data_IF_771870771058
#
_entry.id   IF_771870771058
#
_cell.length_a   1.000
_cell.length_b   1.000
_cell.length_c   1.000
_cell.angle_alpha   90.00
_cell.angle_beta   90.00
_cell.angle_gamma   90.00
#
_symmetry.space_group_name_H-M   'P 1'
#
loop_
_entity.id
_entity.type
_entity.pdbx_description
1 polymer ?
#
# COMPACT_ATOMS: atom_id res chain seq x y z
N UNK A 1 55.92 44.83 20.41
CA UNK A 1 55.04 43.65 20.18
C UNK A 1 56.25 42.62 19.65
N UNK A 2 55.82 41.74 20.73
CA UNK A 2 56.54 40.24 20.60
C UNK A 2 56.67 39.91 18.89
N UNK A 3 57.21 39.46 18.24
CA UNK A 3 57.23 39.08 16.67
C UNK A 3 56.58 37.31 16.72
N UNK A 4 55.57 37.51 17.01
CA UNK A 4 55.07 35.88 16.43
C UNK A 4 55.41 35.99 14.99
N UNK A 5 56.29 34.20 14.54
CA UNK A 5 57.02 34.37 13.37
C UNK A 5 55.88 33.82 12.48
N UNK A 6 54.67 33.46 13.01
CA UNK A 6 53.48 32.35 12.37
C UNK A 6 52.64 33.18 12.11
N UNK A 7 51.92 33.31 10.77
CA UNK A 7 50.52 33.66 10.55
C UNK A 7 50.02 31.93 9.88
N UNK A 8 48.63 32.47 10.46
CA UNK A 8 47.32 31.05 10.25
C UNK A 8 47.02 30.29 11.28
N UNK A 9 46.15 29.37 10.90
CA UNK A 9 45.24 28.54 12.06
C UNK A 9 46.63 27.12 12.16
N UNK A 10 47.68 27.68 12.45
CA UNK A 10 49.16 27.04 12.51
C UNK A 10 49.46 27.16 14.41
N UNK A 11 50.16 26.69 15.19
CA UNK A 11 50.32 26.59 16.00
C UNK A 11 50.53 28.03 16.80
N UNK A 12 51.61 28.50 16.35
CA UNK A 12 52.22 29.99 16.06
C UNK A 12 51.24 31.06 15.78
N UNK A 13 50.01 31.39 15.18
CA UNK A 13 48.84 31.71 14.94
C UNK A 13 47.94 31.92 16.31
N UNK A 14 47.70 30.65 16.41
CA UNK A 14 46.66 30.72 17.88
C UNK A 14 47.48 31.14 18.49
N UNK A 15 48.57 30.75 18.93
CA UNK A 15 49.02 31.51 20.33
C UNK A 15 48.95 33.03 20.53
N UNK A 16 49.41 33.76 18.83
CA UNK A 16 49.18 35.24 18.60
C UNK A 16 48.00 35.66 18.74
N UNK A 17 47.06 35.05 18.27
CA UNK A 17 45.60 35.32 18.25
C UNK A 17 44.90 35.49 19.50
N UNK A 18 45.05 34.82 20.32
CA UNK A 18 45.11 34.81 22.12
C UNK A 18 45.35 35.68 22.51
N UNK A 19 46.86 35.74 22.62
CA UNK A 19 47.22 36.74 23.15
C UNK A 19 46.83 37.97 22.73
N UNK A 20 46.93 38.90 21.73
CA UNK A 20 46.34 39.97 20.93
C UNK A 20 45.11 39.76 21.40
N UNK A 21 43.94 39.10 21.68
CA UNK A 21 42.53 39.13 21.83
C UNK A 21 42.62 39.29 23.55
N UNK A 22 43.26 38.53 24.12
CA UNK A 22 42.91 39.32 25.70
C UNK A 22 43.51 40.80 26.06
N UNK A 23 44.65 41.17 25.34
CA UNK A 23 45.63 42.06 25.27
C UNK A 23 44.96 43.42 24.48
N UNK A 24 43.88 43.47 23.46
CA UNK A 24 42.99 44.55 23.11
C UNK A 24 42.20 44.36 24.02
N UNK A 25 41.72 43.67 24.68
CA UNK A 25 40.36 43.80 25.33
C UNK A 25 40.56 43.83 26.92
N UNK A 26 41.81 45.15 27.25
CA UNK A 26 42.18 44.95 28.88
C UNK A 26 42.14 43.92 29.26
N UNK A 27 42.38 42.73 29.16
CA UNK A 27 41.95 41.24 29.91
C UNK A 27 40.85 41.52 30.80
N UNK A 28 39.71 42.03 30.10
CA UNK A 28 38.02 42.33 30.91
C UNK A 28 37.28 40.71 31.69
N UNK A 29 37.76 40.04 30.90
CA UNK A 29 37.08 38.81 31.33
C UNK A 29 38.79 37.75 32.01
N UNK A 30 37.96 36.28 32.25
CA UNK A 30 39.02 35.80 32.90
C UNK A 30 39.57 35.02 31.92
N UNK A 31 41.14 34.41 32.09
CA UNK A 31 41.96 33.45 31.11
C UNK A 31 41.49 32.81 30.67
N UNK A 32 40.71 32.05 31.16
CA UNK A 32 39.77 30.94 30.73
C UNK A 32 39.10 31.41 29.27
N UNK A 33 38.15 32.39 29.50
CA UNK A 33 37.39 33.04 28.50
C UNK A 33 38.25 32.79 27.25
N UNK A 34 38.99 33.35 27.32
CA UNK A 34 40.15 33.95 26.29
C UNK A 34 41.01 32.53 25.25
N UNK A 35 40.36 31.16 26.08
CA UNK A 35 40.57 30.20 25.48
C UNK A 35 40.36 29.75 24.12
N UNK A 36 41.46 29.60 23.46
CA UNK A 36 40.67 29.13 21.96
C UNK A 36 41.64 27.96 21.46
N UNK A 37 40.71 27.04 20.24
CA UNK A 37 40.80 25.82 19.98
C UNK A 37 41.84 26.55 18.81
N UNK A 38 42.86 25.54 18.31
CA UNK A 38 42.60 25.29 16.70
C UNK A 38 41.71 25.05 15.91
N UNK A 39 41.00 25.50 14.83
CA UNK A 39 40.09 24.48 14.03
C UNK A 39 40.68 23.76 12.95
N UNK A 40 41.66 23.55 12.56
CA UNK A 40 42.66 22.57 12.19
C UNK A 40 43.39 21.86 12.64
N UNK A 41 43.72 20.52 12.37
CA UNK A 41 45.13 19.92 12.80
C UNK A 41 46.07 20.24 11.65
N UNK A 42 47.47 20.40 12.80
CA UNK A 42 48.75 20.44 12.00
C UNK A 42 49.33 19.46 12.55
N UNK A 43 50.54 19.31 11.72
CA UNK A 43 51.76 18.23 11.91
C UNK A 43 52.19 18.81 13.43
N UNK A 44 52.88 18.22 13.96
CA UNK A 44 53.83 18.48 15.10
C UNK A 44 55.27 18.49 14.26
N UNK A 45 56.13 19.80 14.88
CA UNK A 45 57.35 19.62 14.16
C UNK A 45 58.33 18.70 14.81
N UNK A 46 58.74 17.84 13.78
CA UNK A 46 59.51 16.50 13.86
C UNK A 46 59.04 15.53 14.51
N UNK A 47 57.73 15.06 13.99
CA UNK A 47 56.99 14.22 13.96
C UNK A 47 55.63 14.35 12.63
N UNK A 48 55.40 13.19 12.73
CA UNK A 48 54.55 12.76 11.30
C UNK A 48 53.02 13.11 11.99
N UNK A 49 52.77 13.16 13.05
CA UNK A 49 51.60 12.79 13.84
C UNK A 49 50.53 14.46 14.03
N UNK A 50 49.83 14.40 13.51
CA UNK A 50 48.48 15.47 13.65
C UNK A 50 48.18 16.08 14.64
N UNK A 51 47.81 16.81 15.48
CA UNK A 51 47.25 17.73 16.87
C UNK A 51 46.47 19.04 16.57
N UNK A 52 45.48 18.99 17.58
CA UNK A 52 45.27 20.13 18.02
C UNK A 52 45.95 20.88 19.42
N UNK A 53 45.59 22.14 19.01
CA UNK A 53 45.88 22.81 20.43
C UNK A 53 44.61 23.84 20.99
N UNK A 54 45.18 23.40 22.30
CA UNK A 54 44.26 24.80 23.17
C UNK A 54 44.87 25.62 23.52
N UNK A 55 44.47 26.58 23.70
CA UNK A 55 45.71 28.02 23.79
C UNK A 55 44.57 29.05 24.58
N UNK A 56 45.64 29.37 25.76
CA UNK A 56 44.90 30.34 26.47
C UNK A 56 45.81 31.44 27.28
N UNK A 57 45.83 32.86 27.45
CA UNK A 57 46.58 33.73 28.08
C UNK A 57 46.84 33.73 29.61
N UNK A 58 47.65 34.00 29.61
CA UNK A 58 48.46 34.16 30.57
C UNK A 58 48.53 35.57 31.48
N UNK A 59 47.19 35.90 32.18
CA UNK A 59 47.01 37.33 32.79
C UNK A 59 47.31 37.02 34.34
N UNK A 60 48.15 38.28 34.54
CA UNK A 60 48.79 38.64 35.89
C UNK A 60 47.20 39.79 36.46
N UNK A 61 47.30 39.31 38.31
CA UNK A 61 46.47 40.06 38.96
C UNK A 61 45.69 41.83 38.18
N UNK A 62 46.88 42.87 38.11
CA UNK A 62 46.76 44.03 37.41
C UNK A 62 46.18 43.74 36.22
N UNK A 63 45.54 42.67 35.67
CA UNK A 63 45.32 42.67 33.82
C UNK A 63 46.45 42.62 32.81
N UNK A 64 47.90 42.69 33.40
CA UNK A 64 48.79 42.17 32.20
C UNK A 64 49.08 41.13 31.93
N UNK A 65 48.56 41.13 29.97
CA UNK A 65 49.00 39.67 29.39
C UNK A 65 50.54 39.45 29.43
N UNK A 66 50.96 38.83 29.84
CA UNK A 66 52.52 38.48 29.70
C UNK A 66 53.33 37.04 28.98
N UNK A 67 52.10 36.39 28.82
CA UNK A 67 52.12 35.15 27.90
C UNK A 67 51.08 34.74 27.57
N UNK A 68 51.38 33.12 26.84
CA UNK A 68 50.23 31.94 26.32
C UNK A 68 50.51 30.99 26.86
N UNK A 69 50.03 29.93 27.48
CA UNK A 69 50.20 29.15 27.45
C UNK A 69 49.05 27.62 26.69
N UNK A 70 49.28 26.52 26.36
CA UNK A 70 48.74 26.16 24.93
C UNK A 70 49.50 24.12 25.67
N UNK A 71 48.38 23.33 25.29
CA UNK A 71 48.10 22.01 25.54
C UNK A 71 47.97 21.28 23.75
N UNK A 72 48.62 20.62 23.06
CA UNK A 72 48.20 19.73 22.44
C UNK A 72 47.60 18.58 22.53
N UNK A 73 46.66 18.16 21.88
CA UNK A 73 45.94 16.73 21.34
C UNK A 73 45.85 16.23 20.58
N UNK A 74 46.39 15.13 20.66
CA UNK A 74 46.87 14.39 19.49
C UNK A 74 45.67 13.80 18.70
N UNK A 75 45.30 14.12 17.53
CA UNK A 75 44.27 13.57 16.64
C UNK A 75 44.02 12.22 16.60
N UNK A 76 45.13 11.60 16.64
CA UNK A 76 45.44 10.33 16.97
C UNK A 76 44.28 9.66 18.43
N UNK A 77 44.17 10.39 19.48
CA UNK A 77 44.21 10.35 20.69
C UNK A 77 42.29 10.28 20.52
N UNK A 78 41.82 11.65 19.76
CA UNK A 78 40.74 11.71 19.72
C UNK A 78 40.26 10.70 18.79
N UNK A 79 40.30 9.92 17.71
CA UNK A 79 40.09 8.83 16.79
C UNK A 79 39.23 8.10 17.81
N UNK A 80 40.14 7.80 19.34
CA UNK A 80 39.88 6.58 19.38
C UNK A 80 38.89 6.87 20.32
N UNK A 81 38.20 8.15 20.72
CA UNK A 81 36.77 8.62 21.62
C UNK A 81 36.16 8.63 20.43
N UNK A 82 35.92 8.44 19.25
CA UNK A 82 34.92 8.15 18.02
C UNK A 82 34.84 7.37 17.49
N UNK A 83 34.51 5.87 18.11
CA UNK A 83 34.57 4.75 17.06
C UNK A 83 33.55 4.62 16.28
N UNK A 84 33.74 4.87 15.16
CA UNK A 84 32.76 5.09 13.60
C UNK A 84 32.24 3.62 13.62
N UNK A 85 32.67 2.36 14.15
CA UNK A 85 32.42 1.24 13.93
C UNK A 85 31.43 1.03 14.74
N UNK A 86 30.43 2.05 15.42
CA UNK A 86 29.09 1.85 15.88
C UNK A 86 28.29 2.34 14.99
N UNK A 87 28.64 3.28 14.13
CA UNK A 87 27.90 3.66 12.62
C UNK A 87 27.71 2.70 11.64
N UNK A 88 28.45 1.66 11.29
CA UNK A 88 27.99 0.78 10.44
C UNK A 88 29.21 -0.39 10.93
N UNK A 89 28.77 -1.59 11.03
CA UNK A 89 29.84 -2.64 11.06
C UNK A 89 30.75 -2.64 9.90
N UNK A 90 30.12 -2.26 8.48
CA UNK A 90 30.59 -2.37 6.87
C UNK A 90 31.39 -1.06 7.27
N UNK A 91 32.15 0.07 7.61
CA UNK A 91 32.97 1.06 8.18
C UNK A 91 32.27 1.96 6.71
N UNK A 92 31.10 1.94 6.59
CA UNK A 92 30.75 3.18 5.36
C UNK A 92 30.02 4.12 6.43
N UNK A 93 30.44 4.50 7.96
CA UNK A 93 29.79 5.56 9.04
C UNK A 93 31.61 6.20 9.04
N UNK A 94 30.98 7.99 9.64
CA UNK A 94 32.23 8.34 9.58
C UNK A 94 32.39 8.97 10.60
N UNK A 95 32.75 9.87 11.73
CA UNK A 95 32.74 11.02 12.55
C UNK A 95 33.23 11.79 12.30
N UNK A 96 33.08 13.20 12.20
CA UNK A 96 33.96 14.45 11.99
C UNK A 96 33.79 15.66 12.99
N UNK A 97 34.58 16.38 13.85
CA UNK A 97 34.80 17.00 14.46
C UNK A 97 34.84 18.09 13.77
N UNK A 98 33.61 19.17 13.60
CA UNK A 98 33.54 20.51 12.59
C UNK A 98 33.44 21.45 13.02
N UNK A 99 34.07 22.89 12.32
CA UNK A 99 33.83 24.08 13.47
C UNK A 99 32.88 25.03 12.18
N UNK A 100 32.25 25.67 12.10
CA UNK A 100 31.80 27.06 11.34
C UNK A 100 31.59 28.00 12.20
N UNK A 101 31.25 29.11 11.52
CA UNK A 101 30.96 30.39 11.88
C UNK A 101 29.93 31.14 11.53
N UNK A 102 29.22 32.04 12.03
CA UNK A 102 27.81 32.33 11.97
C UNK A 102 27.76 32.68 10.30
N UNK A 103 28.59 33.40 9.88
CA UNK A 103 29.00 33.96 8.17
C UNK A 103 29.26 32.67 7.42
N UNK A 104 28.86 32.00 7.87
CA UNK A 104 29.23 30.27 7.00
C UNK A 104 28.02 29.75 6.26
N UNK A 105 26.71 30.42 6.31
CA UNK A 105 25.35 29.72 5.80
C UNK A 105 25.59 30.80 4.55
N UNK A 106 25.24 30.13 3.43
CA UNK A 106 25.29 30.97 2.39
C UNK A 106 24.43 30.09 1.37
N UNK A 107 22.91 30.73 0.76
CA UNK A 107 22.04 29.97 -0.07
C UNK A 107 21.65 28.38 0.56
N UNK A 108 21.45 28.74 1.82
CA UNK A 108 21.11 26.86 2.25
C UNK A 108 22.26 25.78 2.17
N UNK A 109 23.56 26.64 2.27
CA UNK A 109 24.81 25.47 2.52
C UNK A 109 25.17 26.27 3.74
N UNK A 110 25.61 25.18 4.20
CA UNK A 110 26.18 25.43 5.77
C UNK A 110 27.85 25.12 5.05
N UNK A 111 28.67 25.70 5.22
CA UNK A 111 30.30 25.22 4.54
C UNK A 111 30.74 24.91 6.59
N UNK A 112 31.20 23.62 6.71
CA UNK A 112 31.69 22.90 7.86
C UNK A 112 33.18 22.59 7.40
N UNK A 113 33.68 23.86 8.20
CA UNK A 113 35.54 23.19 8.45
C UNK A 113 35.97 21.57 9.54
N UNK A 114 36.55 21.03 8.46
CA UNK A 114 36.78 19.72 9.36
C UNK A 114 38.11 19.70 10.29
N UNK A 115 38.19 19.61 11.49
CA UNK A 115 39.76 19.95 11.98
C UNK A 115 39.94 18.33 12.75
N UNK A 116 38.62 17.32 13.05
CA UNK A 116 39.26 15.94 13.04
C UNK A 116 38.38 14.73 12.06
N UNK A 117 39.03 13.83 11.76
CA UNK A 117 38.35 12.86 11.36
C UNK A 117 38.46 11.10 12.02
N UNK A 118 37.39 10.36 12.12
CA UNK A 118 36.87 9.03 12.51
C UNK A 118 37.10 8.38 11.25
N UNK A 119 37.76 6.92 10.97
CA UNK A 119 37.16 6.33 10.19
C UNK A 119 37.67 6.40 9.07
N UNK A 120 37.21 6.17 7.67
CA UNK A 120 37.97 6.60 6.46
C UNK A 120 37.68 8.08 5.94
N UNK A 121 38.42 8.64 5.67
CA UNK A 121 38.45 9.70 5.37
C UNK A 121 38.13 10.35 3.98
N UNK A 122 36.57 10.67 4.30
CA UNK A 122 35.68 10.80 2.71
C UNK A 122 35.95 11.82 2.16
N UNK A 123 36.41 12.85 3.06
CA UNK A 123 37.21 14.06 2.46
C UNK A 123 38.86 13.92 1.84
N UNK A 124 38.64 13.18 0.51
CA UNK A 124 39.96 13.19 -0.57
C UNK A 124 41.02 14.26 -0.26
N UNK A 125 42.38 14.26 -0.56
CA UNK A 125 43.17 15.57 -0.59
C UNK A 125 42.54 16.65 -2.03
N UNK A 126 41.92 16.17 -2.18
CA UNK A 126 41.64 17.11 -3.52
C UNK A 126 40.39 18.37 -3.06
N UNK A 127 40.28 18.62 -1.76
CA UNK A 127 39.41 19.36 -1.46
C UNK A 127 40.25 20.30 -0.81
N UNK A 128 40.54 21.54 -1.23
CA UNK A 128 41.90 22.35 -0.92
C UNK A 128 41.80 23.02 0.60
N UNK A 129 40.91 22.45 1.45
CA UNK A 129 40.75 23.14 2.71
C UNK A 129 40.19 22.17 3.68
N UNK A 130 39.99 20.59 3.45
CA UNK A 130 39.15 20.31 4.56
C UNK A 130 37.51 20.86 4.57
N UNK A 131 37.00 21.66 3.84
CA UNK A 131 35.35 21.91 3.80
C UNK A 131 34.74 20.98 3.11
N UNK A 132 33.53 20.79 4.01
CA UNK A 132 32.09 20.13 3.94
C UNK A 132 31.20 20.74 3.31
N UNK A 133 30.46 21.45 2.25
CA UNK A 133 29.47 21.99 1.67
C UNK A 133 28.34 20.82 2.39
N UNK A 134 27.79 21.27 3.48
CA UNK A 134 26.61 20.50 3.77
C UNK A 134 25.44 21.37 3.50
N UNK A 135 23.96 20.54 2.93
CA UNK A 135 22.59 21.07 2.21
C UNK A 135 21.81 20.49 3.60
N UNK A 136 20.62 21.49 3.53
CA UNK A 136 19.52 20.90 4.48
C UNK A 136 18.16 20.49 3.60
N UNK A 137 18.08 19.04 3.34
CA UNK A 137 16.59 18.79 2.82
C UNK A 137 15.13 19.33 2.92
N UNK A 138 15.39 20.51 4.29
CA UNK A 138 14.42 21.33 4.33
C UNK A 138 13.45 20.01 5.35
N UNK A 139 13.88 19.06 5.58
CA UNK A 139 12.57 17.82 6.49
C UNK A 139 13.57 17.40 7.13
N UNK A 140 14.69 18.18 8.22
CA UNK A 140 15.77 18.31 9.07
C UNK A 140 16.86 17.23 8.85
N UNK A 141 16.95 16.81 7.57
CA UNK A 141 17.88 15.81 6.98
C UNK A 141 19.31 16.56 6.98
N UNK A 142 20.29 17.09 7.07
CA UNK A 142 21.38 17.23 6.43
C UNK A 142 22.43 16.25 5.42
N UNK A 143 22.91 16.90 4.56
CA UNK A 143 23.50 15.91 3.17
C UNK A 143 24.95 16.78 2.37
N UNK A 144 25.73 15.91 2.50
CA UNK A 144 26.85 16.25 2.04
C UNK A 144 27.09 15.25 0.50
N UNK A 145 27.60 16.12 -0.34
CA UNK A 145 27.72 14.98 -1.73
C UNK A 145 29.42 15.09 -1.65
N UNK A 146 30.46 13.34 -1.30
CA UNK A 146 31.73 13.53 -1.74
C UNK A 146 31.73 12.33 -2.64
N UNK A 147 32.49 12.71 -3.80
CA UNK A 147 33.30 11.53 -4.78
C UNK A 147 31.94 11.17 -5.27
N UNK A 148 30.97 12.31 -5.87
CA UNK A 148 29.70 11.56 -6.66
C UNK A 148 28.98 10.86 -5.86
N UNK A 149 29.31 10.39 -4.32
CA UNK A 149 28.17 9.77 -3.56
C UNK A 149 27.61 10.98 -2.84
N UNK A 150 26.20 10.55 -1.96
CA UNK A 150 25.64 11.14 -1.46
C UNK A 150 25.67 10.72 0.31
N UNK A 151 25.99 11.63 1.43
CA UNK A 151 26.03 11.02 2.89
C UNK A 151 25.42 12.08 3.60
N UNK A 152 24.50 11.46 4.15
CA UNK A 152 23.72 11.82 4.60
C UNK A 152 24.13 12.63 6.67
N UNK A 153 24.18 13.23 7.02
CA UNK A 153 25.22 13.95 7.95
C UNK A 153 23.91 14.40 9.29
N UNK A 154 24.26 14.16 10.30
CA UNK A 154 23.47 14.74 11.44
C UNK A 154 24.57 15.27 12.29
N UNK A 155 24.42 16.55 12.66
CA UNK A 155 25.24 17.60 13.64
C UNK A 155 24.95 17.88 14.74
N UNK A 156 25.77 17.84 15.78
CA UNK A 156 25.30 17.34 17.26
C UNK A 156 26.50 18.77 17.66
N UNK A 157 25.64 19.91 18.36
CA UNK A 157 26.44 20.97 18.66
C UNK A 157 27.21 20.40 19.72
N UNK A 158 28.63 21.18 20.21
CA UNK A 158 29.82 21.01 21.15
C UNK A 158 29.85 22.34 21.47
N UNK A 159 29.07 22.51 22.84
CA UNK A 159 29.66 23.74 23.71
C UNK A 159 30.70 24.09 23.93
N UNK A 160 32.13 24.18 23.76
CA UNK A 160 33.62 24.58 24.20
C UNK A 160 33.26 25.76 24.05
N UNK A 161 33.23 26.89 24.00
CA UNK A 161 32.78 28.02 24.90
C UNK A 161 32.11 28.70 25.53
N UNK A 162 32.36 29.39 26.04
CA UNK A 162 31.22 29.73 27.12
C UNK A 162 30.65 31.48 26.06
N UNK A 163 29.18 31.82 26.50
CA UNK A 163 28.62 32.51 25.29
C UNK A 163 28.97 33.81 25.50
N UNK A 164 29.68 34.35 26.67
CA UNK A 164 30.43 35.38 26.32
C UNK A 164 32.36 35.45 26.25
N UNK A 165 32.44 34.50 25.49
CA UNK A 165 33.73 34.46 24.98
C UNK A 165 33.73 34.54 24.11
N UNK A 166 35.30 35.58 23.58
CA UNK A 166 35.80 36.43 22.57
C UNK A 166 35.35 35.25 20.80
N UNK A 167 35.70 34.22 20.94
CA UNK A 167 35.57 33.03 20.18
C UNK A 167 34.00 32.34 20.06
N UNK A 168 33.73 32.83 20.92
CA UNK A 168 31.70 32.07 21.00
C UNK A 168 31.03 32.27 19.13
N UNK A 169 31.21 33.28 18.56
CA UNK A 169 31.11 32.72 17.05
C UNK A 169 31.70 31.37 16.16
N UNK A 170 32.47 30.54 16.73
CA UNK A 170 33.22 29.91 16.32
C UNK A 170 32.25 28.81 16.64
N UNK A 171 31.02 27.88 16.13
CA UNK A 171 30.50 26.84 16.47
C UNK A 171 31.24 25.64 16.38
N UNK A 172 31.18 24.80 17.17
CA UNK A 172 31.37 23.55 17.19
C UNK A 172 30.58 22.51 17.28
N UNK A 173 30.69 21.11 16.13
CA UNK A 173 29.64 20.50 16.01
C UNK A 173 30.40 18.94 16.18
N UNK A 174 29.80 18.33 16.65
CA UNK A 174 30.15 16.20 15.95
C UNK A 174 29.31 16.05 15.00
N UNK A 175 29.47 15.75 14.00
CA UNK A 175 28.80 15.29 12.61
C UNK A 175 29.67 13.72 12.50
N UNK A 176 28.19 13.24 12.81
CA UNK A 176 28.21 11.87 12.08
C UNK A 176 27.60 11.91 10.51
N UNK A 177 28.53 10.84 9.87
CA UNK A 177 28.04 11.31 8.00
C UNK A 177 27.70 9.35 8.02
N UNK A 178 26.83 8.87 7.19
CA UNK A 178 26.61 7.71 6.70
C UNK A 178 26.18 7.96 5.06
N UNK A 179 26.70 6.96 4.33
CA UNK A 179 26.12 6.56 2.40
C UNK A 179 25.37 6.55 2.74
N UNK A 180 24.02 7.13 1.43
CA UNK A 180 23.01 6.85 1.41
C UNK A 180 22.38 5.69 1.34
N UNK A 181 23.63 5.03 0.33
CA UNK A 181 23.20 3.73 0.08
C UNK A 181 22.90 2.65 0.68
N UNK A 182 23.69 2.46 1.90
CA UNK A 182 23.96 2.02 3.10
C UNK A 182 22.85 2.41 4.20
N UNK A 183 22.58 3.55 4.47
CA UNK A 183 21.46 4.33 4.72
C UNK A 183 20.19 3.22 4.30
N UNK A 184 19.91 3.65 3.31
CA UNK A 184 18.49 2.82 2.82
C UNK A 184 18.56 1.71 2.32
N UNK A 185 19.78 1.02 2.31
CA UNK A 185 19.80 -0.78 1.95
C UNK A 185 18.65 -1.09 2.67
N UNK A 186 18.35 -0.88 3.77
CA UNK A 186 17.27 -1.65 4.58
C UNK A 186 16.16 -1.31 3.89
N UNK A 187 15.62 -0.33 3.94
CA UNK A 187 14.31 0.25 2.98
C UNK A 187 14.03 -0.76 1.22
N UNK A 188 15.07 -0.02 1.09
CA UNK A 188 15.09 -0.68 -0.36
C UNK A 188 14.95 -2.05 -0.58
N UNK A 189 15.52 -3.34 0.91
CA UNK A 189 15.12 -4.37 0.92
C UNK A 189 13.58 -4.72 1.21
N UNK A 190 12.96 -3.82 2.05
CA UNK A 190 11.59 -3.78 2.54
C UNK A 190 10.87 -3.88 1.85
N UNK A 191 10.82 -2.64 0.53
CA UNK A 191 10.35 -2.31 -0.92
C UNK A 191 10.10 -3.80 -1.64
N UNK A 192 11.43 -4.45 -1.60
CA UNK A 192 11.78 -5.48 -2.57
C UNK A 192 10.72 -6.43 -2.27
N UNK A 193 11.10 -6.84 -0.74
CA UNK A 193 10.28 -8.15 -0.14
C UNK A 193 8.86 -7.60 -0.64
N UNK A 194 8.42 -6.84 0.17
CA UNK A 194 6.74 -6.27 -0.43
C UNK A 194 6.61 -6.22 -1.72
N UNK A 195 6.88 -6.01 -2.49
CA UNK A 195 6.54 -5.34 -4.07
C UNK A 195 6.97 -7.28 -4.71
N UNK A 196 7.46 -8.14 -4.22
CA UNK A 196 7.34 -9.71 -4.55
C UNK A 196 6.06 -10.58 -3.68
N UNK A 197 6.10 -9.84 -2.63
CA UNK A 197 4.94 -10.88 -1.97
C UNK A 197 3.38 -9.76 -2.78
N UNK A 198 3.21 -9.13 -3.22
CA UNK A 198 2.17 -8.72 -3.08
C UNK A 198 2.12 -8.96 -5.01
N UNK A 199 3.29 -8.96 -5.39
CA UNK A 199 3.46 -9.89 -6.97
C UNK A 199 2.62 -11.55 -6.99
N UNK A 200 3.09 -11.86 -6.07
CA UNK A 200 3.51 -13.58 -5.69
C UNK A 200 1.42 -13.70 -5.19
N UNK A 201 1.05 -13.38 -4.44
CA UNK A 201 0.00 -12.95 -3.24
C UNK A 201 -1.18 -13.00 -5.06
N UNK A 202 -0.80 -11.99 -6.03
CA UNK A 202 -1.70 -11.72 -6.98
C UNK A 202 -1.57 -12.69 -8.11
N UNK A 203 -0.80 -13.30 -8.09
CA UNK A 203 -0.78 -14.18 -9.59
C UNK A 203 -1.52 -15.80 -8.74
N UNK A 204 -1.39 -15.94 -7.49
CA UNK A 204 -1.86 -16.70 -6.71
C UNK A 204 -3.37 -16.80 -6.77
N UNK A 205 -4.02 -15.57 -6.50
CA UNK A 205 -4.87 -15.25 -6.32
C UNK A 205 -5.66 -15.08 -7.67
N UNK A 206 -5.10 -14.62 -8.72
CA UNK A 206 -5.75 -15.34 -10.51
C UNK A 206 -5.93 -16.87 -10.55
N UNK A 207 -4.63 -17.26 -10.16
CA UNK A 207 -4.88 -18.93 -10.36
C UNK A 207 -5.55 -19.15 -10.03
N UNK A 208 -6.06 -19.16 -8.60
CA UNK A 208 -7.08 -19.42 -7.33
C UNK A 208 -8.49 -19.37 -7.67
N UNK A 209 -9.01 -17.84 -8.54
CA UNK A 209 -9.98 -17.65 -9.31
C UNK A 209 -10.32 -18.25 -10.31
N UNK A 210 -9.15 -18.40 -11.36
CA UNK A 210 -9.30 -19.05 -12.19
C UNK A 210 -9.92 -21.21 -12.41
N UNK A 211 -8.79 -21.02 -10.96
CA UNK A 211 -9.43 -22.86 -10.58
C UNK A 211 -10.84 -22.99 -10.23
N UNK A 212 -11.12 -22.12 -8.98
CA UNK A 212 -12.53 -22.03 -8.45
C UNK A 212 -14.00 -22.22 -9.77
N UNK A 213 -13.41 -21.36 -10.75
CA UNK A 213 -14.57 -20.93 -12.00
C UNK A 213 -14.38 -22.36 -13.24
N UNK A 214 -13.22 -23.08 -12.91
CA UNK A 214 -13.34 -23.66 -13.91
C UNK A 214 -14.24 -25.12 -13.19
N UNK A 215 -13.91 -25.50 -11.98
CA UNK A 215 -14.45 -26.53 -11.22
C UNK A 215 -15.71 -26.51 -10.69
N UNK A 216 -15.77 -25.18 -10.12
CA UNK A 216 -17.63 -24.91 -9.99
C UNK A 216 -18.35 -23.99 -10.86
N UNK A 217 -18.08 -23.06 -11.30
CA UNK A 217 -18.58 -22.52 -12.68
C UNK A 217 -19.39 -23.31 -14.05
N UNK A 218 -18.32 -23.93 -14.25
CA UNK A 218 -18.18 -24.67 -15.77
C UNK A 218 -19.63 -25.71 -15.26
N UNK A 219 -19.20 -26.62 -14.55
CA UNK A 219 -20.48 -27.51 -13.96
C UNK A 219 -21.99 -27.11 -13.72
N UNK A 220 -21.72 -25.91 -13.00
CA UNK A 220 -23.20 -25.53 -12.91
C UNK A 220 -23.88 -24.98 -14.46
N UNK A 221 -22.98 -24.03 -15.01
CA UNK A 221 -23.56 -23.37 -16.64
C UNK A 221 -23.70 -25.30 -17.21
N UNK A 222 -23.24 -25.92 -17.16
CA UNK A 222 -23.65 -26.99 -18.24
C UNK A 222 -25.15 -27.63 -17.75
N UNK A 223 -25.17 -27.73 -16.15
CA UNK A 223 -26.49 -28.29 -15.84
C UNK A 223 -27.76 -27.32 -16.04
N UNK A 224 -27.30 -26.47 -16.00
CA UNK A 224 -28.11 -24.95 -16.39
C UNK A 224 -28.68 -25.19 -17.83
N UNK A 225 -27.75 -25.23 -18.77
CA UNK A 225 -28.25 -25.66 -19.96
C UNK A 225 -28.91 -26.68 -20.59
N UNK A 226 -28.51 -28.00 -19.44
CA UNK A 226 -29.34 -29.22 -20.01
C UNK A 226 -30.76 -28.86 -19.55
N UNK A 227 -30.81 -28.18 -18.50
CA UNK A 227 -32.21 -28.16 -18.32
C UNK A 227 -33.08 -27.40 -18.96
N UNK A 228 -32.56 -26.31 -19.31
CA UNK A 228 -33.33 -25.29 -20.31
C UNK A 228 -33.25 -25.94 -21.23
N UNK A 229 -32.89 -26.92 -22.28
CA UNK A 229 -32.57 -27.27 -23.55
C UNK A 229 -33.99 -28.63 -23.04
N UNK A 230 -34.07 -29.10 -21.87
CA UNK A 230 -35.10 -30.29 -21.93
C UNK A 230 -36.15 -29.66 -21.48
N UNK A 231 -36.80 -28.05 -21.06
CA UNK A 231 -37.68 -27.56 -21.07
C UNK A 231 -38.28 -27.41 -22.63
N UNK A 232 -37.36 -26.84 -23.27
CA UNK A 232 -36.87 -26.36 -24.95
C UNK A 232 -37.98 -27.72 -25.67
N UNK A 233 -37.39 -29.26 -25.51
CA UNK A 233 -37.44 -30.08 -26.11
C UNK A 233 -38.67 -30.62 -25.30
N UNK A 234 -39.55 -30.59 -24.33
CA UNK A 234 -40.76 -31.15 -23.56
C UNK A 234 -40.15 -32.68 -23.29
N UNK A 235 -38.79 -32.47 -22.66
CA UNK A 235 -38.39 -34.31 -22.80
C UNK A 235 -37.58 -34.24 -20.95
N UNK A 236 -37.44 -35.02 -20.36
CA UNK A 236 -36.82 -35.31 -19.28
C UNK A 236 -35.44 -34.34 -19.25
N UNK A 237 -35.18 -33.72 -18.17
CA UNK A 237 -33.99 -33.25 -18.43
C UNK A 237 -32.72 -34.55 -17.68
N UNK A 238 -32.11 -34.95 -18.37
CA UNK A 238 -31.04 -36.20 -17.83
C UNK A 238 -29.45 -35.54 -17.88
N UNK A 239 -29.32 -34.82 -15.96
CA UNK A 239 -28.72 -34.25 -15.43
C UNK A 239 -27.12 -35.11 -15.79
N UNK A 240 -26.08 -34.73 -15.92
CA UNK A 240 -25.36 -35.34 -15.53
C UNK A 240 -24.30 -35.06 -14.71
N UNK A 241 -23.68 -36.08 -14.06
CA UNK A 241 -22.90 -36.24 -12.95
C UNK A 241 -21.69 -34.82 -12.95
N UNK A 242 -21.67 -34.40 -12.00
CA UNK A 242 -20.39 -33.06 -11.59
C UNK A 242 -19.73 -34.19 -10.15
N UNK A 243 -18.06 -33.86 -10.60
CA UNK A 243 -17.13 -34.19 -9.42
C UNK A 243 -17.78 -33.35 -8.21
N UNK A 244 -18.68 -32.46 -7.85
CA UNK A 244 -19.08 -31.93 -6.56
C UNK A 244 -20.12 -32.94 -5.85
N UNK A 245 -20.57 -33.49 -4.61
CA UNK A 245 -21.33 -34.24 -4.05
C UNK A 245 -22.48 -33.16 -4.59
N UNK A 246 -22.40 -32.16 -3.94
CA UNK A 246 -23.70 -31.27 -2.97
C UNK A 246 -24.64 -31.02 -5.02
N UNK A 247 -23.84 -30.33 -6.00
CA UNK A 247 -24.06 -30.12 -7.12
C UNK A 247 -24.90 -31.51 -7.65
N UNK A 248 -24.67 -32.78 -7.50
CA UNK A 248 -25.13 -34.07 -8.04
C UNK A 248 -26.64 -34.57 -7.12
N UNK A 249 -26.59 -34.12 -5.91
CA UNK A 249 -27.24 -34.26 -5.08
C UNK A 249 -28.39 -33.30 -5.48
N UNK A 250 -27.87 -31.85 -5.70
CA UNK A 250 -29.02 -31.18 -6.35
C UNK A 250 -30.07 -31.76 -7.49
N UNK A 251 -29.08 -32.21 -8.35
CA UNK A 251 -29.70 -32.58 -9.57
C UNK A 251 -30.25 -33.51 -9.52
N UNK A 252 -29.91 -34.58 -8.57
CA UNK A 252 -30.47 -36.09 -7.97
C UNK A 252 -31.97 -35.59 -7.56
N UNK A 253 -32.31 -34.27 -6.64
CA UNK A 253 -33.26 -34.22 -5.97
C UNK A 253 -34.43 -33.72 -7.21
N UNK A 254 -34.21 -32.66 -8.14
CA UNK A 254 -34.78 -31.78 -9.23
C UNK A 254 -35.24 -33.18 -9.79
N UNK A 255 -34.45 -33.86 -10.23
CA UNK A 255 -34.71 -35.43 -10.84
C UNK A 255 -35.74 -35.82 -10.75
N UNK A 256 -36.08 -36.15 -8.95
CA UNK A 256 -37.11 -36.86 -8.23
C UNK A 256 -37.99 -36.00 -8.63
N UNK A 257 -38.43 -35.09 -8.05
CA UNK A 257 -38.90 -33.82 -8.38
C UNK A 257 -39.82 -33.87 -9.54
N UNK A 258 -39.26 -33.95 -10.80
CA UNK A 258 -39.86 -34.03 -11.85
C UNK A 258 -40.67 -34.84 -11.85
N UNK A 259 -40.14 -36.15 -11.75
CA UNK A 259 -40.84 -37.75 -11.90
C UNK A 259 -41.96 -37.77 -10.98
N UNK A 260 -42.25 -37.62 -9.24
CA UNK A 260 -43.29 -37.26 -8.72
C UNK A 260 -44.08 -36.55 -9.39
N UNK A 261 -43.82 -35.17 -9.97
CA UNK A 261 -44.72 -34.50 -10.89
C UNK A 261 -45.66 -34.81 -11.90
N UNK A 262 -44.88 -35.68 -12.70
CA UNK A 262 -45.16 -36.74 -13.94
C UNK A 262 -45.97 -37.84 -13.23
N UNK A 263 -45.58 -38.46 -12.37
CA UNK A 263 -46.72 -39.85 -11.50
C UNK A 263 -47.59 -39.38 -11.53
N UNK A 264 -47.52 -38.33 -10.10
CA UNK A 264 -48.82 -37.71 -9.58
C UNK A 264 -49.83 -36.88 -10.62
N UNK A 265 -49.21 -36.20 -12.08
CA UNK A 265 -50.33 -36.35 -12.91
C UNK A 265 -50.91 -37.34 -13.56
N UNK A 266 -49.83 -38.18 -14.06
CA UNK A 266 -50.71 -39.49 -14.60
C UNK A 266 -51.73 -40.12 -13.59
N UNK A 267 -51.06 -40.54 -12.49
CA UNK A 267 -52.30 -41.04 -11.66
C UNK A 267 -53.70 -40.21 -11.57
N UNK A 268 -53.63 -38.35 -11.23
CA UNK A 268 -54.97 -38.16 -11.38
C UNK A 268 -55.65 -38.17 -12.78
N UNK A 269 -54.82 -37.88 -14.07
CA UNK A 269 -55.97 -38.60 -15.33
C UNK A 269 -55.83 -39.98 -15.28
N UNK A 270 -55.42 -41.01 -14.85
CA UNK A 270 -56.46 -42.29 -14.48
C UNK A 270 -57.14 -42.21 -13.85
N UNK A 271 -57.28 -41.52 -12.62
CA UNK A 271 -58.83 -41.56 -11.73
C UNK A 271 -59.79 -40.86 -12.15
N UNK A 272 -59.30 -39.44 -13.11
CA UNK A 272 -60.27 -39.19 -13.85
C UNK A 272 -61.17 -39.90 -15.08
N UNK A 273 -60.12 -40.75 -15.53
CA UNK A 273 -60.72 -41.44 -16.52
C UNK A 273 -61.20 -42.79 -16.04
N UNK A 274 -61.14 -43.70 -14.65
CA UNK A 274 -61.73 -43.91 -14.34
C UNK A 274 -63.30 -44.00 -13.65
N UNK A 275 -62.80 -42.64 -13.17
CA UNK A 275 -64.12 -42.33 -12.76
C UNK A 275 -65.41 -41.31 -13.28
N UNK A 276 -64.94 -41.63 -14.90
CA UNK A 276 -65.85 -41.47 -16.00
C UNK A 276 -66.20 -40.10 -15.80
N UNK A 277 -65.39 -39.10 -15.94
CA UNK A 277 -65.58 -37.78 -15.58
C UNK A 277 -65.03 -37.08 -16.56
N UNK A 278 -65.79 -36.72 -17.63
CA UNK A 278 -65.08 -36.12 -18.86
C UNK A 278 -64.79 -34.77 -18.60
N UNK A 279 -63.85 -33.99 -18.59
CA UNK A 279 -62.86 -32.85 -18.59
C UNK A 279 -62.71 -32.29 -19.42
N UNK A 280 -62.90 -31.04 -19.92
CA UNK A 280 -62.47 -30.16 -21.07
C UNK A 280 -61.69 -29.31 -20.29
N UNK A 281 -60.20 -28.76 -20.79
CA UNK A 281 -59.38 -27.15 -20.41
C UNK A 281 -59.03 -26.78 -21.13
N UNK A 282 -58.54 -25.55 -21.42
CA UNK A 282 -58.12 -24.47 -21.73
C UNK A 282 -57.27 -23.70 -21.05
N UNK A 283 -56.09 -23.52 -21.60
CA UNK A 283 -55.17 -22.78 -21.44
C UNK A 283 -54.85 -21.46 -22.49
N UNK A 284 -55.27 -20.54 -22.41
CA UNK A 284 -55.13 -19.33 -22.72
C UNK A 284 -53.63 -18.11 -22.82
N UNK A 285 -52.77 -18.40 -23.60
CA UNK A 285 -51.35 -17.98 -23.79
C UNK A 285 -51.19 -16.34 -24.28
N UNK A 286 -51.14 -15.73 -23.50
CA UNK A 286 -51.23 -14.03 -23.20
C UNK A 286 -49.82 -14.14 -24.33
N UNK A 287 -48.85 -14.06 -24.32
CA UNK A 287 -47.61 -13.92 -25.16
C UNK A 287 -47.42 -14.26 -26.19
N UNK A 288 -47.84 -15.34 -27.11
CA UNK A 288 -48.52 -15.78 -28.23
C UNK A 288 -49.65 -15.22 -28.93
N UNK A 289 -50.91 -15.20 -28.04
CA UNK A 289 -52.04 -14.69 -28.27
C UNK A 289 -53.03 -15.85 -28.74
N UNK A 290 -52.54 -17.52 -28.70
CA UNK A 290 -53.08 -18.62 -28.94
C UNK A 290 -53.66 -19.12 -27.99
N UNK A 291 -54.52 -19.95 -28.21
CA UNK A 291 -55.59 -20.72 -26.88
C UNK A 291 -55.24 -22.30 -27.29
N UNK A 292 -54.78 -22.69 -26.23
CA UNK A 292 -55.05 -24.72 -26.20
C UNK A 292 -56.19 -25.14 -25.94
N UNK A 293 -56.74 -25.84 -25.75
CA UNK A 293 -57.66 -26.72 -25.19
C UNK A 293 -57.64 -28.17 -25.37
N UNK A 294 -57.86 -29.03 -24.19
CA UNK A 294 -58.14 -30.43 -24.77
C UNK A 294 -58.86 -30.76 -25.81
N UNK A 295 -58.38 -32.54 -26.49
CA UNK A 295 -59.35 -33.14 -26.95
C UNK A 295 -60.72 -33.30 -26.75
N UNK A 296 -61.15 -32.86 -25.50
CA UNK A 296 -62.81 -33.26 -25.44
C UNK A 296 -63.79 -32.12 -24.94
N UNK A 297 -62.54 -30.93 -24.85
CA UNK A 297 -63.51 -29.72 -24.72
C UNK A 297 -64.36 -29.04 -25.26
N UNK A 298 -64.33 -29.24 -26.67
CA UNK A 298 -65.17 -28.71 -27.95
C UNK A 298 -66.40 -29.62 -27.34
N UNK A 299 -66.12 -30.84 -27.12
CA UNK A 299 -67.35 -32.01 -27.51
C UNK A 299 -68.15 -31.88 -26.19
N UNK A 300 -67.78 -31.47 -25.49
CA UNK A 300 -68.37 -31.51 -23.73
C UNK A 300 -68.88 -29.64 -24.25
N UNK A 301 -68.21 -29.04 -24.84
CA UNK A 301 -69.50 -27.94 -24.88
C UNK A 301 -70.28 -28.04 -26.27
N UNK A 302 -70.85 -28.97 -26.58
CA UNK A 302 -71.63 -29.27 -27.97
C UNK A 302 -71.02 -28.87 -29.26
N UNK A 303 -69.65 -28.70 -28.70
CA UNK A 303 -69.18 -28.30 -30.64
C UNK A 303 -68.07 -29.02 -31.58
N UNK A 304 -68.50 -29.97 -31.68
CA UNK A 304 -67.44 -31.15 -32.05
C UNK A 304 -66.30 -30.58 -33.24
N UNK A 305 -67.23 -30.03 -34.17
CA UNK A 305 -67.32 -29.44 -35.24
C UNK A 305 -65.66 -28.17 -34.91
N UNK A 306 -64.97 -28.13 -33.93
CA UNK A 306 -64.08 -26.88 -33.57
C UNK A 306 -63.02 -27.31 -32.92
N UNK A 307 -62.95 -29.22 -32.71
CA UNK A 307 -62.41 -29.82 -32.21
C UNK A 307 -60.52 -29.69 -33.35
N UNK A 308 -59.49 -29.52 -32.58
CA UNK A 308 -58.01 -29.32 -34.08
C UNK A 308 -58.12 -28.28 -34.29
N UNK A 309 -59.08 -27.44 -34.94
CA UNK A 309 -58.47 -25.81 -35.15
C UNK A 309 -57.36 -25.07 -34.21
N UNK A 310 -57.41 -24.49 -35.21
CA UNK A 310 -55.90 -23.30 -34.06
C UNK A 310 -56.59 -22.31 -33.76
N UNK A 311 -57.07 -21.92 -32.50
CA UNK A 311 -58.12 -20.96 -32.38
C UNK A 311 -57.26 -19.50 -31.69
N UNK A 312 -57.61 -18.30 -32.19
CA UNK A 312 -56.75 -17.02 -31.82
C UNK A 312 -57.87 -16.75 -30.45
N UNK A 313 -56.99 -15.96 -29.46
CA UNK A 313 -57.70 -15.84 -28.24
C UNK A 313 -59.48 -15.13 -28.37
N UNK A 314 -59.23 -14.47 -29.40
CA UNK A 314 -60.53 -13.29 -29.73
C UNK A 314 -61.70 -14.35 -30.34
N UNK A 315 -61.13 -15.34 -31.23
CA UNK A 315 -62.30 -16.28 -31.55
C UNK A 315 -62.69 -17.07 -30.21
N UNK A 316 -62.24 -17.28 -29.53
CA UNK A 316 -62.52 -18.32 -28.21
C UNK A 316 -63.25 -17.76 -27.19
N UNK A 317 -62.84 -16.29 -27.15
CA UNK A 317 -63.84 -15.72 -26.25
C UNK A 317 -64.92 -15.84 -26.66
N UNK A 318 -65.32 -15.40 -28.16
CA UNK A 318 -66.54 -15.15 -29.14
C UNK A 318 -67.21 -16.33 -28.98
N UNK A 319 -66.65 -17.52 -28.84
CA UNK A 319 -67.06 -18.84 -28.50
C UNK A 319 -67.64 -18.90 -27.21
N UNK A 320 -67.13 -18.89 -25.96
CA UNK A 320 -67.24 -18.62 -24.61
C UNK A 320 -68.10 -17.53 -24.34
N UNK A 321 -68.66 -16.72 -24.93
CA UNK A 321 -69.24 -15.69 -24.86
C UNK A 321 -70.95 -15.78 -24.89
N UNK A 322 -70.95 -16.86 -26.50
CA UNK A 322 -72.20 -17.32 -26.95
C UNK A 322 -72.66 -18.37 -26.01
N UNK A 323 -71.82 -19.34 -25.81
CA UNK A 323 -72.36 -20.24 -24.46
C UNK A 323 -72.51 -19.62 -23.52
N UNK A 324 -71.83 -18.52 -22.18
CA UNK A 324 -72.12 -18.16 -21.44
C UNK A 324 -73.62 -17.31 -21.49
N UNK A 325 -74.18 -16.55 -22.98
CA UNK A 325 -75.34 -16.23 -23.15
C UNK A 325 -76.31 -17.13 -22.89
N UNK A 326 -76.24 -18.53 -23.03
CA UNK A 326 -77.03 -19.60 -23.40
C UNK A 326 -77.05 -20.37 -22.15
N UNK A 327 -76.22 -19.80 -20.96
CA UNK A 327 -76.44 -20.69 -19.58
C UNK A 327 -76.12 -19.57 -19.18
N UNK A 328 -77.28 -20.09 -17.53
CA UNK A 328 -76.73 -19.07 -16.59
C UNK A 328 -75.49 -19.53 -15.74
N UNK A 329 -74.09 -18.69 -15.47
CA UNK A 329 -73.13 -18.81 -14.29
C UNK A 329 -73.71 -18.90 -13.30
N UNK A 330 -73.40 -19.63 -12.04
CA UNK A 330 -73.26 -19.22 -10.71
C UNK A 330 -71.94 -19.59 -10.68
N UNK A 331 -71.35 -18.37 -9.74
CA UNK A 331 -69.70 -17.78 -9.13
C UNK A 331 -69.77 -18.09 -7.71
N UNK A 332 -68.68 -19.05 -7.73
CA UNK A 332 -68.18 -19.63 -6.54
C UNK A 332 -67.72 -18.27 -5.61
N UNK A 333 -67.60 -18.95 -4.31
CA UNK A 333 -67.14 -17.57 -3.08
C UNK A 333 -65.59 -17.53 -3.26
N UNK A 334 -65.31 -18.32 -4.21
CA UNK A 334 -63.70 -17.80 -4.25
C UNK A 334 -62.87 -16.95 -5.60
N UNK A 335 -64.97 -16.64 -6.55
CA UNK A 335 -64.34 -16.08 -8.04
C UNK A 335 -64.18 -16.82 -9.21
N UNK A 336 -64.28 -18.24 -8.92
CA UNK A 336 -64.66 -19.18 -10.00
C UNK A 336 -65.79 -19.35 -10.69
N UNK A 337 -65.73 -19.23 -12.03
CA UNK A 337 -66.90 -19.46 -12.48
C UNK A 337 -67.53 -20.75 -13.17
N UNK A 338 -68.21 -21.40 -12.72
CA UNK A 338 -69.28 -22.53 -12.82
C UNK A 338 -70.52 -22.56 -14.01
N UNK A 339 -70.35 -23.02 -15.24
CA UNK A 339 -70.79 -23.08 -16.04
C UNK A 339 -71.53 -24.57 -16.10
N UNK A 340 -72.53 -24.73 -15.82
CA UNK A 340 -73.41 -25.84 -15.92
C UNK A 340 -74.01 -25.87 -17.66
N UNK A 341 -73.58 -26.78 -18.17
CA UNK A 341 -73.89 -26.86 -19.67
C UNK A 341 -75.04 -28.46 -19.55
N UNK A 342 -76.10 -28.02 -19.71
CA UNK A 342 -77.39 -29.25 -20.31
C UNK A 342 -77.05 -29.72 -21.08
N UNK A 343 -76.61 -30.99 -21.27
CA UNK A 343 -76.63 -31.98 -22.67
C UNK A 343 -78.09 -32.00 -22.91
N UNK A 344 -78.07 -31.65 -23.97
CA UNK A 344 -79.67 -32.22 -25.01
C UNK A 344 -79.81 -33.68 -24.73
N UNK A 345 -80.64 -34.01 -24.05
CA UNK A 345 -81.08 -35.29 -23.80
C UNK A 345 -80.75 -36.45 -24.96
N UNK A 346 -79.25 -37.20 -24.99
CA UNK A 346 -79.39 -38.25 -26.42
C UNK A 346 -80.81 -39.56 -26.15
N UNK A 347 -81.67 -38.68 -26.96
CA UNK A 347 -82.88 -39.48 -27.34
C UNK A 347 -82.06 -41.46 -28.23
N UNK A 348 -82.50 -42.13 -27.33
CA UNK A 348 -82.31 -43.48 -27.22
C UNK A 348 -82.85 -43.75 -28.70
#
# INVERSE_FOLDING_TARGET
QPAFPYQGDTKGGILRTVFQTAYKSDAGLSAESYGRWTTNSYCLAGDDRHAIAYSMPLILPDGTVYGVVGVELLTDYLQTKLPFTELDEDKAGTYFIVTTTDDALTDGVLSLRKTVTSGEDLVTADAPLGVLNCRSDGNGGNWVELNDKRYYMVLEPLQVYNRNAPFAAEKWFLAGTMEQSVLLAFSSRVREVLLTTIAITLVLSVLGSLLVSARLARPINRLYREVIDAQEKKTFPRLSRTAIREVDRFAETITQLNRELVTNSTKFLRIMDMASVEIGGYELRTDTGSVFVTDNFFSLLGKPEMQGEPLSVRRFEEVLKGIREKNPSDRTAEGDELLTIQQPDSVR
#
